data_IF_478898822943
#
_entry.id   IF_478898822943
#
_cell.length_a   1.000
_cell.length_b   1.000
_cell.length_c   1.000
_cell.angle_alpha   90.00
_cell.angle_beta   90.00
_cell.angle_gamma   90.00
#
_symmetry.space_group_name_H-M   'P 1'
#
loop_
_entity.id
_entity.type
_entity.pdbx_description
1 polymer ?
#
# COMPACT_ATOMS: atom_id res chain seq x y z
N UNK A 1 9.03 10.29 -3.25
CA UNK A 1 8.37 9.19 -2.52
C UNK A 1 6.98 9.14 -2.61
N UNK A 2 6.28 8.10 -2.77
CA UNK A 2 4.88 7.39 -3.03
C UNK A 2 4.11 8.22 -1.72
N UNK A 3 2.81 8.81 -1.85
CA UNK A 3 2.29 9.12 -0.20
C UNK A 3 2.15 8.11 0.14
N UNK A 4 1.40 7.32 -0.19
CA UNK A 4 1.23 5.67 0.19
C UNK A 4 2.55 5.00 1.01
N UNK A 5 3.67 5.22 0.44
CA UNK A 5 4.74 4.94 1.63
C UNK A 5 5.51 5.54 2.51
N UNK A 6 5.09 6.77 2.24
CA UNK A 6 5.19 7.72 3.85
C UNK A 6 4.11 6.98 4.96
N UNK A 7 2.71 6.94 4.46
CA UNK A 7 2.13 6.91 5.01
C UNK A 7 2.30 5.40 6.33
N UNK A 8 2.91 4.59 5.19
CA UNK A 8 3.42 3.13 5.38
C UNK A 8 3.90 3.53 6.72
N UNK A 9 5.05 3.72 6.57
CA UNK A 9 6.58 4.32 7.21
C UNK A 9 6.02 5.09 8.54
N UNK A 10 5.08 5.97 8.59
CA UNK A 10 4.95 6.65 9.80
C UNK A 10 3.95 6.15 10.36
N UNK A 11 3.40 4.51 10.11
CA UNK A 11 2.32 3.92 10.50
C UNK A 11 3.55 3.23 11.62
N UNK A 12 4.73 2.64 11.19
CA UNK A 12 4.95 1.81 11.26
C UNK A 12 5.95 1.98 12.69
N UNK A 13 6.60 3.72 12.10
CA UNK A 13 7.13 4.45 13.82
C UNK A 13 6.24 4.00 15.04
N UNK A 14 5.04 5.07 14.62
CA UNK A 14 3.93 4.97 15.53
C UNK A 14 3.51 3.63 16.39
N UNK A 15 3.64 2.70 15.83
CA UNK A 15 3.13 1.36 16.11
C UNK A 15 4.74 0.61 17.04
N UNK A 16 5.96 1.10 16.59
CA UNK A 16 6.87 0.64 17.82
C UNK A 16 6.28 1.80 18.75
N UNK A 17 6.50 2.80 18.58
CA UNK A 17 5.91 3.79 20.02
C UNK A 17 5.05 3.58 21.24
N UNK A 18 3.87 2.95 20.19
CA UNK A 18 3.16 2.46 20.94
C UNK A 18 3.41 1.41 21.70
N UNK A 19 4.26 -0.01 21.15
CA UNK A 19 4.69 -1.08 21.79
C UNK A 19 5.41 -0.38 22.77
N UNK A 20 6.39 0.36 22.62
CA UNK A 20 7.55 1.04 24.12
C UNK A 20 6.55 1.27 24.79
N UNK A 21 5.61 2.36 24.84
CA UNK A 21 4.75 2.79 25.95
C UNK A 21 4.14 1.56 26.48
N UNK A 22 3.36 0.55 25.94
CA UNK A 22 2.60 -0.88 26.39
C UNK A 22 4.16 -1.32 27.08
N UNK A 23 5.40 -1.71 26.74
CA UNK A 23 6.52 -2.80 27.75
C UNK A 23 6.53 -1.35 29.11
N UNK A 24 6.76 0.02 28.77
CA UNK A 24 7.01 0.76 29.91
C UNK A 24 5.81 0.07 31.34
N UNK A 25 4.74 0.60 30.86
CA UNK A 25 3.46 0.23 31.19
C UNK A 25 3.42 -1.19 31.96
N UNK A 26 4.27 -2.54 31.50
CA UNK A 26 3.56 -3.24 31.81
C UNK A 26 5.13 -3.70 32.80
N UNK A 27 6.15 -2.98 33.07
CA UNK A 27 6.92 -3.38 34.21
C UNK A 27 6.80 -3.26 35.32
N UNK A 28 7.40 -3.74 36.54
CA UNK A 28 7.19 -3.54 37.70
C UNK A 28 7.03 -2.52 38.43
N UNK A 29 8.24 -1.52 38.31
CA UNK A 29 8.52 0.12 38.26
C UNK A 29 7.28 1.19 37.84
N UNK A 30 6.41 0.57 36.96
CA UNK A 30 5.26 1.30 36.75
C UNK A 30 4.01 1.31 37.75
N UNK A 31 3.98 0.37 38.50
CA UNK A 31 3.16 0.15 39.54
C UNK A 31 3.80 1.22 40.56
N UNK A 32 4.74 1.66 41.02
CA UNK A 32 5.21 2.31 41.69
C UNK A 32 5.06 3.95 42.03
N UNK A 33 5.06 4.23 40.43
CA UNK A 33 4.95 5.34 40.06
C UNK A 33 3.50 6.41 38.97
N UNK A 34 3.12 6.56 40.15
CA UNK A 34 1.51 6.61 39.23
C UNK A 34 1.66 8.28 38.44
N UNK A 35 2.37 9.17 38.57
CA UNK A 35 2.41 10.13 37.53
C UNK A 35 3.15 9.89 36.47
N UNK A 36 4.29 8.56 36.24
CA UNK A 36 4.88 9.20 35.02
C UNK A 36 3.96 7.65 34.54
N UNK A 37 3.51 6.53 34.67
CA UNK A 37 2.11 5.53 34.08
C UNK A 37 1.36 6.74 33.88
N UNK A 38 0.14 7.44 34.80
CA UNK A 38 -0.88 8.29 33.92
C UNK A 38 0.01 9.46 32.64
N UNK A 39 1.07 9.76 32.48
CA UNK A 39 1.57 10.48 31.17
C UNK A 39 1.91 9.76 30.57
N UNK A 40 2.21 8.21 30.62
CA UNK A 40 2.70 7.06 29.90
C UNK A 40 1.58 6.70 29.02
N UNK A 41 0.08 6.21 30.00
CA UNK A 41 -0.95 5.95 29.44
C UNK A 41 -1.79 6.54 28.68
N UNK A 42 -1.40 8.13 28.92
CA UNK A 42 -2.25 8.88 27.88
C UNK A 42 -1.60 9.56 26.82
N UNK A 43 0.01 9.37 26.38
CA UNK A 43 0.82 9.04 25.33
C UNK A 43 0.06 8.34 24.59
N UNK A 44 -0.20 6.94 24.98
CA UNK A 44 -0.39 5.77 24.59
C UNK A 44 -1.44 5.74 23.95
N UNK A 45 -2.79 6.59 24.37
CA UNK A 45 -4.07 6.65 23.76
C UNK A 45 -3.84 7.74 22.43
N UNK A 46 -2.95 9.13 22.45
CA UNK A 46 -2.72 10.02 21.74
C UNK A 46 -2.45 9.18 20.62
N UNK A 47 -1.14 8.27 20.93
CA UNK A 47 -0.55 7.44 19.68
C UNK A 47 -1.46 6.80 18.52
N UNK A 48 -2.59 6.08 19.74
CA UNK A 48 -3.91 5.36 18.88
C UNK A 48 -4.40 5.84 18.50
N UNK A 49 -4.82 7.08 18.46
CA UNK A 49 -5.70 8.32 17.71
C UNK A 49 -5.16 8.30 17.00
N UNK A 50 -3.73 9.05 16.51
CA UNK A 50 -3.14 9.34 15.25
C UNK A 50 -3.27 7.84 14.40
N UNK A 51 -2.74 7.14 14.90
CA UNK A 51 -2.83 5.73 14.49
C UNK A 51 -4.20 5.40 13.15
N UNK A 52 -5.18 5.47 14.60
CA UNK A 52 -6.74 5.39 13.43
C UNK A 52 -6.97 6.38 12.63
N UNK A 53 -6.49 7.35 11.97
CA UNK A 53 -6.18 8.57 11.22
C UNK A 53 -5.15 8.32 10.16
N UNK A 54 -4.32 7.35 10.27
CA UNK A 54 -3.02 7.26 9.44
C UNK A 54 -3.89 6.00 8.71
N UNK A 55 -4.57 4.80 9.39
CA UNK A 55 -4.93 3.53 8.64
C UNK A 55 -6.78 4.03 8.01
N UNK A 56 -7.01 5.49 8.18
CA UNK A 56 -7.98 5.81 7.55
C UNK A 56 -7.37 6.53 6.18
N UNK A 57 -6.61 7.27 6.63
CA UNK A 57 -5.95 8.33 5.36
C UNK A 57 -5.10 6.97 4.58
N UNK A 58 -4.57 6.10 4.69
CA UNK A 58 -4.09 4.62 3.62
C UNK A 58 -5.32 4.29 3.18
N UNK A 59 -6.76 3.85 4.04
CA UNK A 59 -7.58 2.87 3.45
C UNK A 59 -8.15 3.90 2.23
N UNK A 60 -7.99 4.98 2.44
CA UNK A 60 -9.25 6.53 1.64
C UNK A 60 -7.73 6.16 0.29
N UNK A 61 -6.84 6.50 0.20
CA UNK A 61 -5.29 6.47 -0.81
C UNK A 61 -5.80 5.27 -1.74
N UNK A 62 -5.92 4.03 -0.87
CA UNK A 62 -5.98 2.25 -1.44
C UNK A 62 -7.76 2.28 -2.31
N UNK A 63 -8.66 2.55 -1.80
CA UNK A 63 -9.82 3.25 -2.51
C UNK A 63 -9.82 3.72 -3.75
N UNK A 64 -8.85 5.01 -3.88
CA UNK A 64 -8.86 5.98 -5.15
C UNK A 64 -7.90 5.50 -6.18
N UNK A 65 -7.33 4.40 -5.87
CA UNK A 65 -6.15 3.53 -6.62
C UNK A 65 -7.36 2.15 -7.53
N UNK A 66 -8.40 1.57 -6.66
CA UNK A 66 -9.33 0.71 -7.52
C UNK A 66 -10.51 1.24 -8.19
N UNK A 67 -11.17 2.73 -7.51
CA UNK A 67 -11.55 3.51 -8.40
C UNK A 67 -11.25 4.07 -9.62
N UNK A 68 -10.55 3.72 -9.79
CA UNK A 68 -9.92 4.72 -10.90
C UNK A 68 -10.11 4.05 -12.72
N UNK A 69 -11.52 4.66 -13.14
CA UNK A 69 -11.78 3.93 -14.36
C UNK A 69 -10.79 3.33 -15.60
N UNK A 70 -11.34 1.65 -16.08
CA UNK A 70 -9.88 1.33 -16.61
C UNK A 70 -9.69 1.89 -17.18
N UNK A 71 -8.32 2.36 -17.60
CA UNK A 71 -7.63 3.35 -18.78
C UNK A 71 -8.47 2.60 -20.43
N UNK A 72 -8.91 3.47 -20.48
CA UNK A 72 -9.70 3.48 -21.93
C UNK A 72 -8.37 2.69 -22.60
N UNK A 73 -8.28 1.67 -23.07
CA UNK A 73 -7.59 0.95 -24.34
C UNK A 73 -8.24 2.17 -25.57
N UNK A 74 -6.75 2.74 -25.49
CA UNK A 74 -6.49 4.16 -27.19
C UNK A 74 -6.57 2.85 -27.87
N UNK A 75 -7.30 1.99 -28.85
CA UNK A 75 -7.07 1.43 -29.97
C UNK A 75 -6.34 2.17 -30.96
N UNK A 76 -5.31 2.13 -31.16
CA UNK A 76 -4.20 2.78 -31.55
C UNK A 76 -4.86 2.22 -32.88
N UNK A 77 -5.51 2.83 -34.39
CA UNK A 77 -5.66 1.99 -34.92
C UNK A 77 -4.87 2.11 -36.10
N UNK A 78 -3.90 1.42 -35.77
CA UNK A 78 -2.35 0.72 -36.71
C UNK A 78 -2.70 0.72 -37.94
N UNK A 79 -2.36 1.01 -39.54
CA UNK A 79 -2.86 0.95 -40.33
C UNK A 79 -1.54 -0.09 -40.93
N UNK A 80 -1.44 -1.18 -41.02
CA UNK A 80 -0.85 -2.51 -41.51
C UNK A 80 -0.35 -2.21 -43.25
N UNK A 81 0.66 -2.08 -43.98
CA UNK A 81 0.98 -2.36 -44.95
C UNK A 81 0.69 -3.63 -45.61
N UNK A 82 0.34 -4.02 -46.84
CA UNK A 82 0.29 -4.95 -47.77
C UNK A 82 1.80 -5.91 -47.16
N UNK A 83 2.89 -5.53 -47.03
CA UNK A 83 4.12 -6.40 -46.41
C UNK A 83 3.58 -6.93 -44.69
N UNK A 84 3.49 -6.19 -44.37
CA UNK A 84 2.86 -6.53 -43.11
C UNK A 84 1.82 -7.25 -42.70
N UNK A 85 1.09 -7.02 -43.04
CA UNK A 85 -0.02 -8.20 -43.02
C UNK A 85 0.34 -9.38 -43.62
N UNK A 86 1.17 -9.80 -44.64
CA UNK A 86 1.76 -10.75 -45.46
C UNK A 86 2.37 -11.18 -44.20
N UNK A 87 3.55 -10.71 -43.69
CA UNK A 87 4.41 -10.73 -42.23
C UNK A 87 3.77 -11.80 -41.01
N UNK A 88 2.78 -10.81 -40.91
CA UNK A 88 1.53 -11.11 -39.71
C UNK A 88 1.10 -12.97 -40.19
N UNK A 89 0.44 -12.96 -41.31
CA UNK A 89 -0.26 -14.10 -42.04
C UNK A 89 1.05 -15.62 -42.26
N UNK A 90 2.67 -15.01 -42.43
CA UNK A 90 3.41 -16.10 -42.27
C UNK A 90 3.41 -16.38 -41.00
N UNK A 91 3.42 -15.44 -39.91
CA UNK A 91 4.19 -15.63 -38.48
C UNK A 91 3.04 -16.67 -37.74
N UNK A 92 1.54 -16.01 -37.97
CA UNK A 92 0.40 -17.06 -37.32
C UNK A 92 0.40 -18.26 -38.16
N UNK A 93 0.66 -18.53 -39.20
CA UNK A 93 0.70 -19.85 -39.73
C UNK A 93 2.17 -20.95 -39.54
N UNK A 94 3.01 -20.49 -38.51
CA UNK A 94 3.84 -21.32 -38.38
C UNK A 94 4.01 -21.51 -37.19
N UNK A 95 3.79 -23.15 -37.45
CA UNK A 95 3.69 -23.89 -36.18
C UNK A 95 4.44 -23.99 -35.12
N UNK A 96 5.47 -23.27 -35.54
CA UNK A 96 6.97 -23.44 -34.21
C UNK A 96 6.67 -22.31 -32.82
N UNK A 97 5.72 -21.38 -33.56
CA UNK A 97 5.16 -20.61 -32.35
C UNK A 97 3.82 -20.85 -31.54
N UNK A 98 3.43 -22.42 -32.13
CA UNK A 98 2.25 -22.89 -31.31
C UNK A 98 2.61 -23.46 -29.90
N UNK A 99 2.08 -22.32 -29.26
CA UNK A 99 2.35 -23.04 -27.95
C UNK A 99 1.55 -24.38 -27.46
N UNK A 100 2.03 -25.57 -27.24
CA UNK A 100 1.41 -26.74 -27.11
C UNK A 100 1.58 -26.70 -25.91
N UNK A 101 0.51 -26.88 -24.95
CA UNK A 101 0.22 -27.38 -23.66
C UNK A 101 0.67 -28.78 -22.85
#
# INVERSE_FOLDING_TARGET
MCKKQHVREKINELEKIKWAYTRCLTKYSAANDVENTTKAQYKKEKTKQLLRILYAELYQLDENVENKPPKTIVSVKINYTNEELSAILHFNNDKKFTITE
#
